data_IF_382207514047
#
_entry.id   IF_382207514047
#
_cell.length_a   1.000
_cell.length_b   1.000
_cell.length_c   1.000
_cell.angle_alpha   90.00
_cell.angle_beta   90.00
_cell.angle_gamma   90.00
#
_symmetry.space_group_name_H-M   'P 1'
#
loop_
_entity.id
_entity.type
_entity.pdbx_description
1 polymer ?
#
# COMPACT_ATOMS: atom_id res chain seq x y z
N UNK A 1 15.14 -11.32 -1.87
CA UNK A 1 13.84 -11.39 -1.68
C UNK A 1 14.04 -10.38 -0.72
N UNK A 2 12.83 -9.12 -0.74
CA UNK A 2 11.92 -8.80 0.45
C UNK A 2 11.26 -9.18 1.12
N UNK A 3 11.16 -10.05 2.64
CA UNK A 3 10.59 -10.60 3.08
C UNK A 3 8.83 -9.43 3.41
N UNK A 4 9.67 -8.41 4.00
CA UNK A 4 8.32 -7.69 4.32
C UNK A 4 8.99 -6.01 4.19
N UNK A 5 8.01 -5.14 4.30
CA UNK A 5 7.88 -3.86 3.98
C UNK A 5 7.34 -3.31 5.30
N UNK A 6 7.83 -2.03 6.28
CA UNK A 6 6.73 -1.00 6.97
C UNK A 6 6.59 0.19 6.59
N UNK A 7 5.64 0.55 6.77
CA UNK A 7 5.06 1.68 6.73
C UNK A 7 4.43 2.56 7.81
N UNK A 8 4.45 3.94 8.48
CA UNK A 8 3.72 4.45 9.42
C UNK A 8 2.94 5.56 8.90
N UNK A 9 1.79 5.05 9.86
CA UNK A 9 0.54 5.97 10.13
C UNK A 9 0.51 6.76 11.21
N UNK A 10 0.20 8.36 11.30
CA UNK A 10 -0.31 8.82 12.55
C UNK A 10 -1.90 8.87 12.38
N UNK A 11 -2.16 8.54 11.45
CA UNK A 11 -3.94 7.85 11.81
C UNK A 11 -4.50 6.88 11.42
N UNK A 12 -4.32 5.60 12.22
CA UNK A 12 -4.14 4.06 12.06
C UNK A 12 -5.39 3.60 11.33
N UNK A 13 -5.92 4.28 11.68
CA UNK A 13 -7.72 3.25 11.15
C UNK A 13 -7.31 4.17 9.88
N UNK A 14 -7.85 5.37 9.15
CA UNK A 14 -7.70 6.15 7.96
C UNK A 14 -6.78 5.13 6.99
N UNK A 15 -5.36 5.21 7.46
CA UNK A 15 -4.64 4.60 6.82
C UNK A 15 -4.97 2.81 6.72
N UNK A 16 -5.37 2.47 7.57
CA UNK A 16 -5.72 0.62 7.55
C UNK A 16 -6.97 0.72 6.88
N UNK A 17 -7.90 1.78 6.36
CA UNK A 17 -8.92 1.88 5.66
C UNK A 17 -8.73 2.00 4.50
N UNK A 18 -7.93 2.54 4.28
CA UNK A 18 -7.27 3.11 2.69
C UNK A 18 -5.93 1.60 2.06
N UNK A 19 -5.55 1.11 3.01
CA UNK A 19 -4.80 -0.26 2.07
C UNK A 19 -5.99 -1.63 2.24
N UNK A 20 -6.73 -1.30 3.52
CA UNK A 20 -7.78 -2.39 3.09
C UNK A 20 -8.69 -2.39 1.83
N UNK A 21 -9.12 -0.90 0.93
CA UNK A 21 -9.64 -0.93 -0.48
C UNK A 21 -8.60 -1.34 -0.75
N UNK A 22 -7.66 -0.43 -1.44
CA UNK A 22 -6.97 -0.53 -2.36
C UNK A 22 -6.22 -1.91 -2.47
N UNK A 23 -5.50 -2.77 -1.45
CA UNK A 23 -4.99 -3.89 -1.53
C UNK A 23 -5.93 -4.92 -1.90
N UNK A 24 -7.19 -4.65 -1.90
CA UNK A 24 -8.11 -5.89 -2.01
C UNK A 24 -8.09 -6.57 -3.86
N UNK A 25 -7.53 -5.54 -4.73
CA UNK A 25 -7.76 -5.77 -6.29
C UNK A 25 -6.39 -6.12 -6.50
N UNK A 26 -5.44 -6.31 -5.38
CA UNK A 26 -4.03 -6.94 -5.75
C UNK A 26 -4.21 -8.35 -4.62
N UNK A 27 -5.04 -8.96 -4.62
CA UNK A 27 -5.49 -9.88 -3.53
C UNK A 27 -4.50 -9.84 -1.94
N UNK A 28 -4.06 -8.55 -1.40
CA UNK A 28 -3.96 -8.52 -0.38
C UNK A 28 -4.56 -8.20 0.81
N UNK A 29 -4.73 -8.84 1.81
CA UNK A 29 -5.41 -8.44 3.10
C UNK A 29 -4.82 -8.77 4.22
N UNK A 30 -5.69 -7.87 5.18
CA UNK A 30 -4.79 -8.44 6.86
C UNK A 30 -4.55 -9.31 7.24
N UNK A 31 -3.15 -9.90 6.73
CA UNK A 31 -2.97 -10.99 8.03
C UNK A 31 -2.92 -10.97 9.49
N UNK A 32 -2.26 -9.93 10.13
CA UNK A 32 -1.82 -9.65 11.33
C UNK A 32 -2.28 -8.22 11.96
N UNK A 33 -2.97 -8.49 12.95
CA UNK A 33 -3.60 -6.64 13.48
C UNK A 33 -3.23 -7.32 15.38
N UNK A 34 -2.51 -6.13 15.92
CA UNK A 34 -2.75 -6.38 17.39
C UNK A 34 -1.83 -4.91 18.03
N UNK A 35 -1.83 -4.92 19.23
CA UNK A 35 -1.79 -3.89 19.98
C UNK A 35 -0.65 -3.92 20.86
N UNK A 36 0.62 -3.29 20.57
CA UNK A 36 2.17 -3.25 21.14
C UNK A 36 2.45 -3.35 22.21
N UNK A 37 1.57 -3.99 23.06
CA UNK A 37 1.05 -3.79 24.62
C UNK A 37 2.86 -3.93 25.05
N UNK A 38 3.90 -4.36 24.47
CA UNK A 38 5.38 -4.21 25.12
C UNK A 38 6.12 -3.01 25.19
N UNK A 39 5.34 -2.11 23.99
CA UNK A 39 6.29 -0.92 23.69
C UNK A 39 6.36 0.23 25.13
N UNK A 40 6.50 0.00 25.59
CA UNK A 40 6.62 0.47 26.99
C UNK A 40 6.62 2.28 26.69
N UNK A 41 7.13 2.25 25.37
CA UNK A 41 7.12 4.26 25.35
C UNK A 41 5.82 4.25 24.52
N UNK A 42 5.08 3.45 23.51
CA UNK A 42 3.72 3.71 23.00
C UNK A 42 2.95 2.41 23.34
N UNK A 43 2.72 2.26 24.33
CA UNK A 43 1.65 0.71 24.74
C UNK A 43 0.34 0.58 24.26
N UNK A 44 -0.16 1.64 23.54
CA UNK A 44 -1.14 1.27 23.15
C UNK A 44 -1.04 1.10 21.05
N UNK A 45 -0.27 1.17 20.63
CA UNK A 45 0.87 1.52 19.57
C UNK A 45 -0.43 0.17 18.70
N UNK A 46 -0.70 0.48 17.54
CA UNK A 46 -1.73 -0.37 16.88
C UNK A 46 -1.02 -0.44 15.76
N UNK A 47 -0.67 -2.18 15.30
CA UNK A 47 0.09 -2.61 13.86
C UNK A 47 -1.15 -3.68 13.21
N UNK A 48 -0.87 -3.17 11.92
CA UNK A 48 -1.48 -4.53 10.96
C UNK A 48 -0.79 -4.59 9.90
N UNK A 49 -0.88 -5.89 9.27
CA UNK A 49 0.10 -6.18 8.05
C UNK A 49 -0.74 -6.93 7.11
N UNK A 50 -0.73 -6.62 6.04
CA UNK A 50 -1.43 -6.96 4.78
C UNK A 50 -0.50 -7.87 3.88
N UNK A 51 -0.92 -8.65 3.32
CA UNK A 51 -0.74 -9.44 2.52
C UNK A 51 -1.43 -10.71 1.98
N UNK A 52 -0.86 -11.97 0.92
CA UNK A 52 -1.80 -12.51 0.27
C UNK A 52 -1.79 -13.45 1.45
N UNK A 53 -2.29 -14.59 1.65
CA UNK A 53 -2.93 -15.17 2.47
C UNK A 53 -1.81 -16.06 3.67
N UNK A 54 -1.81 -15.73 4.46
CA UNK A 54 -0.59 -16.31 5.70
C UNK A 54 0.57 -15.68 5.04
N UNK A 55 1.04 -14.88 4.60
CA UNK A 55 2.34 -13.74 4.20
C UNK A 55 1.82 -12.33 4.44
N UNK A 56 2.32 -11.93 5.93
CA UNK A 56 1.95 -10.70 6.29
C UNK A 56 3.77 -9.66 5.53
N UNK A 57 3.29 -8.66 4.64
CA UNK A 57 4.59 -8.89 3.90
C UNK A 57 4.48 -6.75 3.95
N UNK A 58 3.49 -6.15 3.79
CA UNK A 58 3.51 -4.90 4.28
C UNK A 58 2.60 -5.08 5.65
N UNK A 59 3.42 -4.19 6.55
CA UNK A 59 3.08 -3.31 7.92
C UNK A 59 3.20 -2.02 7.51
N UNK A 60 1.22 -1.64 8.00
CA UNK A 60 1.12 -0.36 9.02
C UNK A 60 1.51 -0.29 10.30
N UNK A 61 2.54 0.37 10.73
CA UNK A 61 3.32 0.65 12.20
C UNK A 61 2.41 2.22 12.72
N UNK A 62 1.26 2.74 13.82
CA UNK A 62 1.06 3.83 13.98
C UNK A 62 2.56 4.32 14.99
N UNK A 63 2.25 5.86 14.69
CA UNK A 63 3.27 6.41 15.58
C UNK A 63 3.18 8.15 15.39
N UNK A 64 3.05 8.50 16.39
CA UNK A 64 3.46 9.97 17.23
C UNK A 64 3.64 11.22 16.54
N UNK A 65 4.82 10.77 15.47
CA UNK A 65 5.36 12.03 14.74
C UNK A 65 5.34 11.99 13.24
N UNK A 66 5.53 12.63 13.00
CA UNK A 66 5.59 12.98 11.05
C UNK A 66 7.17 12.08 10.79
N UNK A 67 7.06 11.62 10.03
CA UNK A 67 8.08 10.86 9.27
C UNK A 67 8.45 10.80 7.67
N UNK A 68 9.81 10.33 6.74
CA UNK A 68 9.96 10.61 5.72
C UNK A 68 9.01 9.83 4.97
N UNK A 69 8.36 10.48 3.68
CA UNK A 69 7.61 9.46 2.86
C UNK A 69 8.12 8.77 2.13
N UNK A 70 8.04 7.71 1.87
CA UNK A 70 7.98 6.44 0.92
C UNK A 70 7.58 6.67 -0.26
N UNK A 71 8.38 5.87 -1.14
CA UNK A 71 7.92 5.14 -2.62
C UNK A 71 7.78 3.93 -2.30
N UNK A 72 6.75 3.09 -2.44
CA UNK A 72 6.67 1.20 -2.79
C UNK A 72 5.62 1.16 -4.22
N UNK A 73 6.10 0.71 -4.70
CA UNK A 73 5.38 -0.54 -5.76
C UNK A 73 5.29 -1.40 -6.03
N UNK A 74 3.52 -1.68 -5.67
CA UNK A 74 3.01 -3.40 -5.74
C UNK A 74 2.77 -3.90 -7.13
N UNK A 75 3.48 -5.54 -7.49
CA UNK A 75 2.74 -5.97 -8.74
C UNK A 75 1.71 -6.38 -8.47
N UNK A 76 0.86 -6.00 -10.10
CA UNK A 76 -0.28 -6.55 -9.93
C UNK A 76 -0.26 -7.58 -11.00
N UNK A 77 -0.88 -8.36 -11.20
CA UNK A 77 -1.25 -9.62 -11.79
C UNK A 77 -1.53 -9.74 -13.66
N UNK A 78 -2.00 -8.24 -13.47
CA UNK A 78 -2.63 -7.71 -14.71
C UNK A 78 -2.69 -6.27 -14.72
N UNK A 79 -3.21 -5.79 -15.69
CA UNK A 79 -3.53 -4.41 -16.44
C UNK A 79 -4.96 -4.11 -15.53
N UNK A 80 -5.53 -5.18 -15.20
CA UNK A 80 -6.70 -4.77 -15.25
C UNK A 80 -6.71 -4.52 -13.13
N UNK A 81 -5.74 -4.93 -12.85
CA UNK A 81 -5.49 -5.04 -11.35
C UNK A 81 -5.18 -3.68 -11.39
N UNK A 82 -4.30 -2.91 -11.82
CA UNK A 82 -3.45 -1.87 -11.50
C UNK A 82 -4.83 -0.79 -11.39
N UNK A 83 -5.59 -0.75 -12.75
CA UNK A 83 -6.77 0.02 -13.31
C UNK A 83 -7.40 -0.13 -11.63
N UNK A 84 -8.00 -1.53 -10.89
CA UNK A 84 -8.60 -1.72 -9.75
C UNK A 84 -8.02 -1.11 -8.17
N UNK A 85 -6.88 -1.46 -8.58
CA UNK A 85 -6.33 -0.47 -7.55
C UNK A 85 -6.30 1.06 -7.12
N UNK A 86 -6.49 1.92 -8.67
CA UNK A 86 -5.99 3.09 -8.29
C UNK A 86 -8.14 3.44 -8.29
N UNK A 87 -8.43 3.02 -8.62
CA UNK A 87 -9.78 3.32 -8.68
C UNK A 87 -10.87 2.74 -7.26
N UNK A 88 -10.31 1.85 -6.61
CA UNK A 88 -10.07 1.56 -4.87
C UNK A 88 -9.62 2.75 -4.19
N UNK A 89 -8.44 3.03 -4.51
CA UNK A 89 -7.79 4.00 -4.01
C UNK A 89 -7.81 5.28 -3.83
N UNK A 90 -8.61 5.97 -4.83
CA UNK A 90 -9.20 7.15 -5.13
C UNK A 90 -10.36 7.14 -4.65
N UNK A 91 -11.18 6.66 -4.72
CA UNK A 91 -12.44 5.99 -3.83
C UNK A 91 -12.15 6.47 -2.29
N UNK A 92 -11.25 6.09 -1.50
CA UNK A 92 -10.76 6.25 -0.33
C UNK A 92 -10.12 7.63 -0.23
N UNK A 93 -10.64 8.26 -0.62
CA UNK A 93 -9.87 9.99 -0.77
C UNK A 93 -8.16 10.15 -1.42
N UNK A 94 -7.68 8.82 -2.05
CA UNK A 94 -6.27 8.96 -2.41
C UNK A 94 -5.66 10.59 -3.68
N UNK A 95 -4.81 10.86 -3.47
CA UNK A 95 -4.39 11.97 -3.88
C UNK A 95 -3.71 10.86 -5.73
N UNK A 96 -4.21 11.50 -6.47
CA UNK A 96 -3.45 11.32 -8.05
C UNK A 96 -2.15 11.60 -8.04
N UNK A 97 -1.51 10.50 -8.41
CA UNK A 97 0.15 10.88 -8.42
C UNK A 97 0.37 10.20 -10.03
N UNK A 98 -1.03 9.93 -10.65
CA UNK A 98 -0.32 9.74 -12.23
C UNK A 98 -1.54 8.11 -12.41
N UNK A 99 -1.91 8.44 -13.16
CA UNK A 99 -3.34 7.63 -13.82
C UNK A 99 -2.52 6.39 -14.56
N UNK A 100 -3.50 4.89 -14.84
CA UNK A 100 -3.36 3.98 -15.21
C UNK A 100 -2.77 4.17 -16.24
N UNK A 101 -1.57 3.72 -16.88
CA UNK A 101 -1.68 3.52 -18.17
C UNK A 101 -0.03 2.83 -18.52
N UNK A 102 0.35 3.04 -19.54
CA UNK A 102 1.65 2.54 -20.12
C UNK A 102 2.67 3.75 -20.08
N UNK A 103 4.12 3.50 -19.57
CA UNK A 103 5.37 3.97 -19.19
C UNK A 103 6.32 3.53 -20.14
N UNK A 104 6.38 3.87 -21.11
CA UNK A 104 7.39 3.29 -22.18
C UNK A 104 8.95 4.33 -21.96
N UNK A 105 8.97 5.43 -21.07
CA UNK A 105 10.10 5.92 -20.53
C UNK A 105 10.64 4.40 -19.50
N UNK A 106 10.33 3.54 -18.77
CA UNK A 106 10.75 2.69 -18.16
C UNK A 106 11.02 1.32 -18.73
N UNK A 107 9.99 0.27 -19.42
CA UNK A 107 10.17 -0.64 -20.45
C UNK A 107 8.56 -0.40 -21.34
N UNK A 108 8.84 -1.45 -22.36
CA UNK A 108 7.44 -1.31 -23.12
C UNK A 108 6.04 -2.17 -22.68
N UNK A 109 6.20 -2.67 -21.64
CA UNK A 109 5.29 -3.05 -21.30
C UNK A 109 4.98 -2.56 -19.67
N UNK A 110 5.34 -1.70 -19.28
CA UNK A 110 5.21 -1.46 -18.22
C UNK A 110 4.29 -0.30 -18.09
N UNK A 111 2.77 -0.80 -16.89
CA UNK A 111 1.65 -0.62 -17.12
C UNK A 111 1.31 0.04 -15.64
N UNK A 112 1.55 0.83 -15.22
CA UNK A 112 1.55 1.41 -13.50
C UNK A 112 0.69 2.42 -13.04
N UNK A 113 0.22 2.80 -12.01
CA UNK A 113 -0.51 3.42 -11.85
C UNK A 113 -0.13 3.86 -10.24
N UNK A 114 -0.24 5.52 -10.16
CA UNK A 114 0.66 6.12 -8.50
C UNK A 114 -0.70 7.09 -7.48
N UNK A 115 -0.83 6.53 -6.78
CA UNK A 115 -1.37 7.58 -5.92
C UNK A 115 -0.80 8.19 -4.65
N UNK A 116 -1.01 9.09 -4.03
CA UNK A 116 -0.35 9.22 -2.28
C UNK A 116 -1.62 8.85 -1.36
N UNK A 117 -1.21 8.39 -0.54
CA UNK A 117 -1.24 7.77 0.16
C UNK A 117 -1.83 8.52 1.25
N UNK A 118 -2.68 8.70 2.51
CA UNK A 118 -2.97 9.08 3.87
C UNK A 118 -2.00 9.88 4.68
N UNK A 119 -0.44 9.09 4.19
CA UNK A 119 0.48 9.64 4.74
C UNK A 119 1.24 10.39 4.05
N UNK A 120 0.90 10.62 2.31
CA UNK A 120 2.22 11.11 1.91
C UNK A 120 2.97 10.30 1.00
N UNK A 121 2.88 8.78 1.28
CA UNK A 121 3.88 7.92 0.41
C UNK A 121 3.53 7.60 -0.95
N UNK A 122 4.43 7.79 -1.76
CA UNK A 122 4.26 7.32 -3.19
C UNK A 122 3.70 6.30 -3.29
N UNK A 123 2.42 5.06 -3.67
CA UNK A 123 2.23 4.10 -3.84
C UNK A 123 1.55 3.72 -5.04
N UNK A 124 2.71 2.24 -5.35
CA UNK A 124 2.09 2.31 -7.09
C UNK A 124 1.83 1.14 -6.92
N UNK A 125 0.72 0.62 -7.97
CA UNK A 125 0.66 -1.13 -8.80
C UNK A 125 1.22 -1.04 -10.10
N UNK A 126 1.74 -2.17 -10.31
CA UNK A 126 2.70 -1.90 -12.11
C UNK A 126 2.36 -3.57 -12.00
N UNK A 127 2.28 -3.74 -13.44
CA UNK A 127 2.07 -4.70 -14.32
C UNK A 127 3.26 -4.73 -15.64
N UNK A 128 3.81 -5.99 -15.52
CA UNK A 128 4.90 -5.94 -16.65
C UNK A 128 4.55 -6.77 -17.79
N UNK A 129 3.17 -6.89 -18.17
CA UNK A 129 3.09 -8.37 -18.76
C UNK A 129 2.59 -7.80 -20.18
N UNK A 130 3.07 -7.91 -21.15
CA UNK A 130 1.92 -7.41 -22.55
C UNK A 130 0.85 -7.82 -22.24
N UNK A 131 -0.15 -7.29 -22.86
CA UNK A 131 -1.85 -7.57 -23.08
C UNK A 131 -2.29 -7.01 -24.33
#
# INVERSE_FOLDING_TARGET
VIDHLSTYARDFLKTKDFYSAAFEPLGYQVQVEFIATWNRYFPTQRMCAFGPEGKPVFWVIEVKETFTPRHVAFTAKDRAGVDDFYSAAMSQGAECNGEPGLRPKYHEHYYGAFVIDPDGNNIEAVCHTPE
#
